data_IF_552430174699
#
_entry.id   IF_552430174699
#
_cell.length_a   1.000
_cell.length_b   1.000
_cell.length_c   1.000
_cell.angle_alpha   90.00
_cell.angle_beta   90.00
_cell.angle_gamma   90.00
#
_symmetry.space_group_name_H-M   'P 1'
#
loop_
_entity.id
_entity.type
_entity.pdbx_description
1 polymer ?
#
# COMPACT_ATOMS: atom_id res chain seq x y z
N UNK A 1 21.88 -3.88 -13.76
CA UNK A 1 20.92 -3.55 -14.22
C UNK A 1 19.77 -4.15 -12.98
N UNK A 2 19.52 -2.67 -12.61
CA UNK A 2 18.31 -2.91 -11.79
C UNK A 2 16.97 -3.39 -12.48
N UNK A 3 16.23 -4.57 -12.04
CA UNK A 3 14.82 -4.71 -13.04
C UNK A 3 14.08 -4.02 -11.59
N UNK A 4 13.56 -2.62 -12.07
CA UNK A 4 12.84 -2.32 -11.80
C UNK A 4 11.62 -2.60 -11.61
N UNK A 5 10.52 -3.23 -10.55
CA UNK A 5 9.53 -3.87 -10.57
C UNK A 5 8.31 -2.71 -10.62
N UNK A 6 9.08 -1.41 -10.12
CA UNK A 6 7.94 -0.42 -10.60
C UNK A 6 8.57 0.13 -12.26
N UNK A 7 8.72 -0.06 -12.93
CA UNK A 7 9.35 0.60 -14.40
C UNK A 7 8.28 0.16 -15.17
N UNK A 8 6.87 0.47 -14.92
CA UNK A 8 5.80 0.46 -15.95
C UNK A 8 5.45 1.99 -16.02
N UNK A 9 5.91 3.14 -15.71
CA UNK A 9 5.03 3.93 -15.95
C UNK A 9 6.01 5.62 -16.65
N UNK A 10 5.83 5.29 -18.03
CA UNK A 10 6.33 6.38 -18.76
C UNK A 10 5.32 7.74 -18.53
N UNK A 11 5.72 8.43 -17.59
CA UNK A 11 5.09 9.97 -18.07
C UNK A 11 5.79 10.06 -19.37
N UNK A 12 5.05 10.31 -20.37
CA UNK A 12 5.00 11.14 -21.52
C UNK A 12 4.71 12.46 -21.53
N UNK A 13 5.78 13.07 -21.23
CA UNK A 13 5.92 14.50 -21.33
C UNK A 13 6.06 14.97 -22.29
N UNK A 14 4.37 15.85 -22.84
CA UNK A 14 4.02 16.40 -23.88
C UNK A 14 4.05 18.10 -24.09
N UNK A 15 5.48 17.83 -24.38
CA UNK A 15 6.01 19.33 -24.82
C UNK A 15 7.29 19.27 -25.79
N UNK A 16 7.29 19.54 -26.78
CA UNK A 16 8.58 19.61 -27.61
C UNK A 16 9.34 18.71 -28.41
N UNK A 17 9.36 19.30 -29.77
CA UNK A 17 10.22 18.45 -30.46
C UNK A 17 11.10 17.23 -30.81
N UNK A 18 10.16 16.25 -31.54
CA UNK A 18 10.95 14.72 -31.78
C UNK A 18 11.71 15.19 -32.98
N UNK A 19 13.27 14.72 -32.72
CA UNK A 19 14.09 14.80 -33.92
C UNK A 19 14.19 13.32 -34.83
N UNK A 20 13.59 13.09 -35.64
CA UNK A 20 13.32 12.10 -36.43
C UNK A 20 15.00 10.90 -37.06
N UNK A 21 15.52 10.60 -35.74
CA UNK A 21 16.43 9.71 -36.35
C UNK A 21 17.34 8.39 -34.81
N UNK A 22 16.19 7.79 -34.60
CA UNK A 22 16.70 6.56 -33.88
C UNK A 22 15.18 4.96 -34.18
N UNK A 23 15.39 4.39 -35.04
CA UNK A 23 14.54 3.21 -35.44
C UNK A 23 14.88 2.68 -34.59
N UNK A 24 14.35 2.52 -33.09
CA UNK A 24 14.10 1.60 -31.91
C UNK A 24 13.07 0.62 -32.34
N UNK A 25 12.92 -0.61 -32.60
CA UNK A 25 11.72 -1.65 -32.28
C UNK A 25 11.80 -2.09 -30.98
N UNK A 26 11.10 -1.11 -30.54
CA UNK A 26 10.32 -1.19 -29.10
C UNK A 26 8.50 -1.14 -29.69
N UNK A 27 7.85 -2.46 -29.47
CA UNK A 27 6.48 -2.36 -30.26
C UNK A 27 5.59 -1.29 -28.97
N UNK A 28 4.83 -0.81 -30.05
CA UNK A 28 3.98 0.16 -29.94
C UNK A 28 3.23 -0.13 -29.15
N UNK A 29 3.14 0.62 -27.48
CA UNK A 29 1.95 0.64 -26.96
C UNK A 29 1.27 1.92 -27.42
N UNK A 30 -0.16 0.82 -27.90
CA UNK A 30 -0.91 1.99 -27.92
C UNK A 30 -1.13 2.88 -27.02
N UNK A 31 -1.63 4.08 -26.35
CA UNK A 31 -2.08 4.73 -25.28
C UNK A 31 -3.61 4.03 -24.95
N UNK A 32 -3.56 3.71 -23.75
CA UNK A 32 -4.94 3.19 -23.56
C UNK A 32 -5.99 3.99 -23.19
N UNK A 33 -6.55 4.67 -24.41
CA UNK A 33 -7.73 5.56 -24.16
C UNK A 33 -8.60 5.06 -23.02
N UNK A 34 -8.40 5.87 -21.92
CA UNK A 34 -9.82 5.23 -21.30
C UNK A 34 -11.22 5.93 -21.68
N UNK A 35 -12.04 4.89 -22.15
CA UNK A 35 -13.75 5.48 -22.91
C UNK A 35 -14.26 6.21 -21.23
N UNK A 36 -14.99 7.23 -21.81
CA UNK A 36 -15.21 7.64 -20.67
C UNK A 36 -16.60 6.93 -20.21
N UNK A 37 -17.16 5.74 -20.74
CA UNK A 37 -18.34 4.75 -20.67
C UNK A 37 -17.56 4.25 -19.36
N UNK A 38 -16.32 3.92 -19.67
CA UNK A 38 -15.52 2.52 -18.66
C UNK A 38 -14.89 3.32 -17.33
N UNK A 39 -14.97 4.49 -17.43
CA UNK A 39 -14.98 5.04 -15.73
C UNK A 39 -15.88 4.84 -14.64
N UNK A 40 -15.42 3.42 -13.74
CA UNK A 40 -16.15 3.02 -12.96
C UNK A 40 -16.67 3.89 -11.59
N UNK A 41 -17.82 4.44 -12.15
CA UNK A 41 -18.09 5.34 -10.81
C UNK A 41 -18.16 4.76 -9.11
N UNK A 42 -17.45 5.58 -7.79
CA UNK A 42 -17.99 4.81 -6.83
C UNK A 42 -19.58 5.09 -6.74
N UNK A 43 -20.38 3.57 -6.46
CA UNK A 43 -21.70 4.02 -6.62
C UNK A 43 -21.91 4.60 -5.08
N UNK A 44 -23.20 4.49 -4.69
CA UNK A 44 -23.91 4.64 -3.04
C UNK A 44 -23.60 2.99 -2.89
N UNK A 45 -23.91 2.05 -3.49
CA UNK A 45 -24.01 1.00 -3.02
C UNK A 45 -22.78 0.45 -2.58
N UNK A 46 -21.22 1.18 -3.19
CA UNK A 46 -19.87 0.55 -3.02
C UNK A 46 -19.35 1.73 -1.29
N UNK A 47 -20.17 3.11 -1.57
CA UNK A 47 -20.13 3.87 -0.44
C UNK A 47 -20.76 3.31 1.13
N UNK A 48 -22.11 2.53 0.52
CA UNK A 48 -22.69 1.67 1.76
C UNK A 48 -21.80 0.63 2.23
N UNK A 49 -21.16 0.20 1.37
CA UNK A 49 -20.27 -0.82 2.02
C UNK A 49 -19.37 -0.37 2.63
N UNK A 50 -18.58 0.26 2.41
CA UNK A 50 -17.66 0.86 3.11
C UNK A 50 -17.65 1.52 3.98
N UNK A 51 -19.02 1.98 4.15
CA UNK A 51 -19.46 2.92 5.80
C UNK A 51 -20.40 1.43 6.55
N UNK A 52 -19.81 0.41 6.30
CA UNK A 52 -20.65 -0.77 7.33
C UNK A 52 -19.54 -0.97 8.23
N UNK A 53 -20.17 -1.68 9.55
CA UNK A 53 -19.08 -2.35 10.35
C UNK A 53 -18.13 -3.47 9.56
N UNK A 54 -16.60 -3.45 9.38
CA UNK A 54 -16.12 -4.22 8.92
C UNK A 54 -16.22 -5.89 9.16
N UNK A 55 -16.39 -7.07 8.95
CA UNK A 55 -17.00 -8.02 8.92
C UNK A 55 -15.40 -8.86 9.80
N UNK A 56 -14.43 -8.05 9.64
CA UNK A 56 -12.89 -8.22 10.15
C UNK A 56 -13.27 -7.87 11.52
N UNK A 57 -13.69 -6.85 11.84
CA UNK A 57 -13.73 -6.11 13.00
C UNK A 57 -14.15 -7.24 14.56
N UNK A 58 -13.24 -6.69 15.32
CA UNK A 58 -13.03 -7.29 16.99
C UNK A 58 -13.27 -6.37 17.94
N UNK A 59 -14.48 -5.82 18.15
CA UNK A 59 -14.28 -4.73 19.30
C UNK A 59 -13.77 -5.42 21.05
N UNK A 60 -13.43 -6.71 21.17
CA UNK A 60 -12.16 -6.84 22.40
C UNK A 60 -10.53 -6.59 21.89
N UNK A 61 -10.30 -5.93 20.78
CA UNK A 61 -9.13 -5.19 20.34
C UNK A 61 -9.17 -3.71 20.66
N UNK A 62 -10.68 -3.40 20.78
CA UNK A 62 -10.57 -1.72 21.28
C UNK A 62 -10.29 -1.38 22.43
N UNK A 63 -9.27 -0.33 22.35
CA UNK A 63 -8.81 0.25 23.38
C UNK A 63 -9.22 1.81 23.32
N UNK A 64 -9.01 2.83 24.28
CA UNK A 64 -9.41 4.28 24.23
C UNK A 64 -8.26 4.99 23.42
N UNK A 65 -8.66 5.42 22.38
CA UNK A 65 -8.02 6.50 21.52
C UNK A 65 -6.74 7.94 22.33
N UNK A 66 -5.97 7.21 22.14
CA UNK A 66 -4.83 9.20 22.87
C UNK A 66 -4.07 9.63 21.69
N UNK A 67 -4.94 10.70 21.04
CA UNK A 67 -4.44 11.11 19.98
C UNK A 67 -3.05 11.97 20.60
N UNK A 68 -2.43 11.64 21.74
CA UNK A 68 -1.21 12.42 22.25
C UNK A 68 0.13 11.60 22.05
N UNK A 69 -0.39 10.60 21.51
CA UNK A 69 0.82 9.05 21.32
C UNK A 69 0.38 8.87 19.76
N UNK A 70 0.98 9.37 18.91
CA UNK A 70 0.61 8.38 17.48
C UNK A 70 1.35 7.42 18.14
N UNK A 71 0.71 6.12 17.32
CA UNK A 71 1.42 4.86 17.06
C UNK A 71 1.89 4.40 15.88
N UNK A 72 0.91 4.96 14.86
CA UNK A 72 1.60 4.36 13.13
C UNK A 72 1.38 5.69 12.19
N UNK A 73 2.41 5.73 11.34
CA UNK A 73 2.42 6.42 10.34
C UNK A 73 2.07 5.70 9.47
N UNK A 74 1.19 6.27 8.76
CA UNK A 74 1.07 5.93 7.39
C UNK A 74 1.90 6.81 6.28
N UNK A 75 2.23 6.67 4.81
CA UNK A 75 2.65 7.34 3.68
C UNK A 75 2.62 6.94 2.94
N UNK A 76 3.06 7.69 1.92
CA UNK A 76 3.40 7.00 0.20
C UNK A 76 4.46 7.60 -0.19
N UNK A 77 5.70 6.46 -0.62
CA UNK A 77 6.66 6.88 -1.54
C UNK A 77 5.66 7.32 -2.93
N UNK A 78 5.09 6.55 -3.59
CA UNK A 78 4.36 6.83 -4.71
C UNK A 78 2.49 6.99 -4.62
N UNK A 79 2.42 8.16 -4.51
CA UNK A 79 0.91 9.03 -4.05
C UNK A 79 0.37 8.48 -5.21
N UNK A 80 0.64 8.05 -6.72
CA UNK A 80 0.08 8.27 -7.75
C UNK A 80 -0.07 7.46 -8.45
N UNK A 81 0.23 6.40 -7.61
CA UNK A 81 -0.48 4.99 -7.59
C UNK A 81 -2.36 4.52 -7.34
N UNK A 82 -2.96 4.08 -8.77
CA UNK A 82 -4.34 4.30 -9.03
C UNK A 82 -4.60 3.18 -9.63
N UNK A 83 -5.95 2.92 -9.24
CA UNK A 83 -6.41 1.14 -9.34
C UNK A 83 -7.21 1.44 -10.48
N UNK A 84 -8.18 0.62 -11.07
CA UNK A 84 -8.56 0.19 -12.38
C UNK A 84 -9.99 1.31 -12.62
N UNK A 85 -10.54 1.80 -11.30
CA UNK A 85 -11.55 3.06 -11.70
C UNK A 85 -10.40 4.21 -12.46
N UNK A 86 -9.12 4.50 -12.16
CA UNK A 86 -8.93 6.11 -12.52
C UNK A 86 -7.27 5.42 -13.69
N UNK A 87 -7.25 4.19 -13.75
CA UNK A 87 -6.01 3.88 -14.21
C UNK A 87 -4.42 4.14 -13.29
N UNK A 88 -3.54 3.58 -14.02
CA UNK A 88 -2.33 2.87 -13.08
C UNK A 88 -2.05 4.26 -12.04
N UNK A 89 -1.98 5.11 -12.67
CA UNK A 89 -1.03 7.17 -12.41
C UNK A 89 -2.49 8.05 -12.32
N UNK A 90 -2.89 8.55 -11.14
CA UNK A 90 -3.84 9.01 -11.03
C UNK A 90 -3.62 10.23 -9.84
N UNK A 91 -3.75 10.85 -9.80
CA UNK A 91 -3.89 12.56 -9.15
C UNK A 91 -5.84 12.60 -8.20
N UNK A 92 -6.42 11.44 -8.81
CA UNK A 92 -7.78 10.84 -8.06
C UNK A 92 -7.39 10.12 -6.79
N UNK A 93 -7.38 11.16 -5.47
CA UNK A 93 -6.72 10.24 -4.09
C UNK A 93 -8.06 9.05 -3.85
N UNK A 94 -8.99 9.28 -3.75
CA UNK A 94 -10.00 8.05 -4.27
C UNK A 94 -9.74 6.83 -4.84
N UNK A 95 -9.23 6.99 -5.81
CA UNK A 95 -8.74 5.68 -6.95
C UNK A 95 -7.34 5.40 -6.64
N UNK A 96 -6.54 5.78 -6.06
CA UNK A 96 -5.30 5.83 -5.04
C UNK A 96 -4.62 4.73 -3.94
N UNK A 97 -3.83 4.75 -3.72
CA UNK A 97 -3.21 3.73 -2.77
C UNK A 97 -3.61 5.31 -1.53
N UNK A 98 -4.02 6.30 -1.63
CA UNK A 98 -3.45 7.42 -0.68
C UNK A 98 -5.48 7.13 -0.23
N UNK A 99 -6.74 7.26 -0.66
CA UNK A 99 -7.46 6.54 -0.61
C UNK A 99 -7.56 5.05 0.12
N UNK A 100 -7.04 4.54 -0.28
CA UNK A 100 -6.88 3.15 0.79
C UNK A 100 -6.03 3.26 2.44
N UNK A 101 -5.45 4.18 2.83
CA UNK A 101 -4.71 4.86 3.37
C UNK A 101 -5.63 5.62 4.18
N UNK A 102 -6.51 6.38 3.66
CA UNK A 102 -7.43 6.81 4.62
C UNK A 102 -8.56 6.33 5.15
N UNK A 103 -8.96 5.17 4.30
CA UNK A 103 -9.83 3.72 4.69
C UNK A 103 -9.27 3.24 6.22
N UNK A 104 -7.47 2.88 6.17
CA UNK A 104 -6.84 2.50 7.10
C UNK A 104 -6.60 3.09 7.93
N UNK A 105 -6.37 4.32 8.52
CA UNK A 105 -5.99 5.18 9.35
C UNK A 105 -7.22 5.36 9.67
N UNK A 106 -8.83 5.45 9.29
CA UNK A 106 -9.88 5.55 10.00
C UNK A 106 -10.66 4.12 10.84
N UNK A 107 -10.26 3.23 10.26
CA UNK A 107 -10.55 1.37 11.13
C UNK A 107 -9.47 1.61 11.88
N UNK A 108 -8.27 1.95 11.98
CA UNK A 108 -7.20 1.80 12.94
C UNK A 108 -7.67 2.63 14.22
N UNK A 109 -8.20 4.15 14.28
CA UNK A 109 -8.34 4.83 14.96
C UNK A 109 -10.00 4.68 15.57
N UNK A 110 -10.84 4.64 14.65
CA UNK A 110 -12.28 4.57 15.23
C UNK A 110 -12.66 3.00 15.73
N UNK A 111 -12.38 2.20 14.90
CA UNK A 111 -12.40 0.51 15.14
C UNK A 111 -11.59 -0.11 15.98
N UNK A 112 -10.28 0.61 16.57
CA UNK A 112 -9.04 0.28 17.25
C UNK A 112 -8.73 1.05 18.31
N UNK A 113 -8.83 2.44 18.08
CA UNK A 113 -8.39 3.25 19.07
C UNK A 113 -6.88 3.70 19.25
N UNK A 114 -6.44 3.41 17.95
CA UNK A 114 -4.58 3.35 17.45
C UNK A 114 -4.96 4.93 16.96
N UNK A 115 -3.88 5.31 17.61
CA UNK A 115 -3.58 6.79 17.09
C UNK A 115 -2.68 6.56 15.72
N UNK A 116 -3.07 6.62 14.56
CA UNK A 116 -2.61 7.20 13.44
C UNK A 116 -2.24 8.99 12.95
N UNK A 117 -1.18 8.92 11.82
CA UNK A 117 -0.97 9.61 11.00
C UNK A 117 -0.82 9.28 9.81
N UNK A 118 -1.83 10.33 8.72
CA UNK A 118 -2.18 9.77 6.96
C UNK A 118 -0.86 10.80 6.61
N UNK A 119 -0.15 10.56 5.90
CA UNK A 119 0.80 11.83 5.12
C UNK A 119 0.52 10.82 4.03
N UNK A 120 0.27 12.23 3.40
CA UNK A 120 -0.51 12.52 1.76
C UNK A 120 0.73 13.33 0.81
N UNK A 121 2.38 13.20 1.28
CA UNK A 121 2.82 14.60 0.84
C UNK A 121 3.42 13.33 -0.42
N UNK A 122 3.49 14.09 -1.67
CA UNK A 122 3.67 13.82 -2.79
C UNK A 122 5.56 13.87 -2.77
N UNK A 123 5.48 12.53 -3.12
CA UNK A 123 7.38 12.41 -3.31
C UNK A 123 7.56 11.60 -4.46
N UNK A 124 6.78 11.14 -5.44
CA UNK A 124 6.65 10.41 -7.09
C UNK A 124 6.73 11.59 -8.14
N UNK A 125 7.06 12.58 -7.96
CA UNK A 125 7.09 13.71 -8.97
C UNK A 125 8.44 13.19 -9.89
N UNK A 126 8.60 13.77 -10.74
CA UNK A 126 10.10 13.56 -11.82
C UNK A 126 11.31 13.84 -11.10
N UNK A 127 12.55 12.93 -11.20
CA UNK A 127 12.55 11.89 -11.87
C UNK A 127 12.19 10.88 -10.74
N UNK A 128 10.81 10.09 -10.94
CA UNK A 128 10.01 8.94 -10.25
C UNK A 128 11.50 7.65 -9.85
N UNK A 129 12.27 7.41 -10.52
CA UNK A 129 13.09 6.62 -9.35
C UNK A 129 13.81 7.11 -8.24
N UNK A 130 13.27 8.91 -8.03
CA UNK A 130 13.73 9.60 -6.84
C UNK A 130 13.28 9.12 -5.71
N UNK A 131 11.89 8.76 -5.37
CA UNK A 131 10.85 8.83 -4.68
C UNK A 131 11.15 8.76 -3.31
N UNK A 132 12.22 7.38 -2.89
CA UNK A 132 12.21 7.17 -1.95
C UNK A 132 13.49 8.00 -1.36
N UNK A 133 14.54 8.57 -2.43
CA UNK A 133 14.99 9.81 -1.51
C UNK A 133 14.30 11.31 -0.83
N UNK A 134 13.25 10.92 -1.76
CA UNK A 134 12.67 12.30 -0.91
C UNK A 134 11.19 12.10 0.00
N UNK A 135 10.97 10.98 0.37
CA UNK A 135 10.05 10.42 0.88
C UNK A 135 10.88 9.74 2.29
N UNK A 136 12.31 9.69 2.51
CA UNK A 136 13.26 9.39 3.59
C UNK A 136 13.09 10.89 4.42
N UNK A 137 13.61 12.12 4.52
CA UNK A 137 13.48 13.19 5.17
C UNK A 137 11.65 13.47 5.57
N UNK A 138 11.13 12.93 5.22
CA UNK A 138 9.62 13.07 5.73
C UNK A 138 9.45 11.85 6.74
N UNK A 139 9.82 10.57 6.46
CA UNK A 139 9.75 9.35 7.38
C UNK A 139 10.77 10.12 8.87
N UNK A 140 11.50 10.55 8.41
CA UNK A 140 13.21 10.80 9.23
C UNK A 140 12.51 11.77 10.38
N UNK A 141 11.05 12.80 9.74
CA UNK A 141 10.89 13.77 10.47
C UNK A 141 9.66 13.46 11.36
N UNK A 142 9.10 12.26 10.73
CA UNK A 142 7.85 11.74 11.92
C UNK A 142 8.66 10.90 12.99
N UNK A 143 9.40 10.53 12.54
CA UNK A 143 10.67 9.50 13.49
C UNK A 143 10.55 10.26 14.80
N UNK A 144 11.58 11.08 14.19
CA UNK A 144 12.00 11.99 15.19
C UNK A 144 11.07 12.76 16.56
N UNK A 145 9.77 12.99 15.68
CA UNK A 145 8.41 13.94 16.23
C UNK A 145 7.76 12.54 17.22
N UNK A 146 7.97 11.63 16.99
CA UNK A 146 6.79 10.85 17.54
C UNK A 146 7.90 9.37 17.80
N UNK A 147 8.63 9.82 18.63
CA UNK A 147 9.71 8.46 19.04
C UNK A 147 8.90 7.07 19.70
N UNK A 148 7.36 7.07 19.78
CA UNK A 148 6.51 5.89 20.17
C UNK A 148 5.81 4.87 19.06
N UNK A 149 6.14 5.41 17.92
CA UNK A 149 5.88 5.34 16.46
C UNK A 149 5.78 3.42 16.95
N UNK A 150 5.09 2.21 16.61
CA UNK A 150 5.01 0.71 16.14
C UNK A 150 5.03 0.45 14.90
N UNK A 151 4.40 0.73 13.81
CA UNK A 151 4.43 0.84 12.45
C UNK A 151 4.72 2.53 11.84
N UNK A 152 5.19 2.24 10.61
CA UNK A 152 5.60 3.05 9.52
C UNK A 152 5.46 2.20 8.18
N UNK A 153 4.35 2.53 7.57
CA UNK A 153 3.87 2.05 6.54
C UNK A 153 3.50 2.57 5.20
N UNK A 154 4.60 2.11 4.33
CA UNK A 154 4.71 2.51 2.83
C UNK A 154 3.75 1.96 2.65
N UNK A 155 2.71 2.63 2.40
CA UNK A 155 1.24 2.16 1.44
C UNK A 155 1.14 2.49 0.09
N UNK A 156 1.10 0.87 -0.80
CA UNK A 156 1.54 1.09 -2.14
C UNK A 156 0.48 0.26 -3.01
N UNK A 157 0.32 -0.08 -4.21
CA UNK A 157 -0.35 -1.21 -4.79
C UNK A 157 1.14 -2.08 -5.64
N UNK A 158 1.35 -3.00 -6.09
CA UNK A 158 2.10 -4.01 -6.68
C UNK A 158 1.47 -3.97 -8.52
N UNK A 159 2.70 -4.32 -9.07
CA UNK A 159 2.51 -4.09 -10.86
C UNK A 159 2.72 -5.80 -10.89
N UNK A 160 1.97 -6.09 -12.38
CA UNK A 160 2.77 -6.98 -13.23
C UNK A 160 1.78 -8.14 -13.18
N UNK A 161 1.37 -9.00 -11.47
CA UNK A 161 0.51 -10.03 -11.76
C UNK A 161 -0.54 -9.54 -12.13
N UNK A 162 -1.62 -10.96 -12.72
CA UNK A 162 -2.84 -10.80 -12.79
C UNK A 162 -4.03 -10.17 -11.65
N UNK A 163 -5.33 -9.94 -12.29
CA UNK A 163 -6.39 -9.36 -10.96
C UNK A 163 -6.36 -10.88 -10.74
N UNK A 164 -6.86 -11.96 -11.25
CA UNK A 164 -7.12 -13.30 -10.72
C UNK A 164 -5.97 -13.65 -10.09
N UNK A 165 -4.86 -13.48 -9.70
CA UNK A 165 -3.33 -14.03 -8.60
C UNK A 165 -3.61 -12.61 -7.45
N UNK A 166 -4.51 -11.61 -7.65
CA UNK A 166 -4.30 -10.52 -6.73
C UNK A 166 -5.69 -10.55 -5.73
N UNK A 167 -6.44 -11.43 -6.49
CA UNK A 167 -8.27 -10.59 -5.65
C UNK A 167 -8.19 -12.64 -4.94
N UNK A 168 -9.10 -12.18 -4.00
CA UNK A 168 -9.59 -13.08 -3.16
C UNK A 168 -11.51 -13.15 -2.59
N UNK A 169 -11.88 -14.01 -2.23
CA UNK A 169 -13.23 -13.62 -1.62
C UNK A 169 -13.18 -14.01 -0.02
N UNK A 170 -12.96 -13.37 1.04
CA UNK A 170 -13.78 -13.73 1.91
C UNK A 170 -14.45 -12.91 2.96
N UNK A 171 -15.33 -14.15 3.43
CA UNK A 171 -16.64 -12.98 3.89
C UNK A 171 -17.91 -12.39 3.06
N UNK A 172 -17.61 -12.98 1.93
CA UNK A 172 -18.49 -12.66 0.78
C UNK A 172 -18.09 -11.40 -0.02
N UNK A 173 -17.06 -10.81 0.56
CA UNK A 173 -17.09 -9.76 -0.15
C UNK A 173 -15.62 -9.78 -1.19
N UNK A 174 -15.17 -8.83 -2.39
CA UNK A 174 -14.36 -9.52 -3.38
C UNK A 174 -12.84 -8.26 -2.74
N UNK A 175 -12.48 -8.79 -2.58
CA UNK A 175 -10.54 -8.10 -1.66
C UNK A 175 -9.74 -8.61 -2.56
N UNK A 176 -8.29 -6.93 -2.61
CA UNK A 176 -7.27 -7.20 -3.36
C UNK A 176 -6.32 -7.93 -2.20
N UNK A 177 -5.63 -8.55 -2.49
CA UNK A 177 -4.74 -9.54 -1.68
C UNK A 177 -3.74 -8.73 -1.44
N UNK A 178 -2.81 -8.72 -0.23
CA UNK A 178 -2.00 -7.81 0.55
C UNK A 178 -0.63 -8.85 0.71
N UNK A 179 0.46 -7.94 0.24
CA UNK A 179 1.48 -8.06 0.15
C UNK A 179 2.72 -7.31 0.86
N UNK A 180 3.51 -8.30 2.07
CA UNK A 180 4.65 -7.42 2.34
C UNK A 180 5.73 -7.29 1.52
N UNK A 181 6.39 -6.22 1.45
CA UNK A 181 7.86 -5.82 0.26
C UNK A 181 9.17 -5.67 1.74
N UNK A 182 9.78 -6.20 1.73
CA UNK A 182 11.07 -5.96 2.23
C UNK A 182 12.43 -6.10 1.85
N UNK A 183 13.39 -5.05 2.40
CA UNK A 183 15.05 -5.42 1.78
C UNK A 183 16.17 -5.98 2.93
N UNK A 184 16.60 -7.13 2.21
CA UNK A 184 17.28 -7.94 3.19
C UNK A 184 18.90 -7.40 3.42
N UNK A 185 18.70 -5.97 2.71
CA UNK A 185 19.90 -5.19 2.90
C UNK A 185 19.59 -3.98 4.10
N UNK A 186 18.58 -4.25 4.36
CA UNK A 186 18.52 -2.99 5.57
C UNK A 186 19.21 -3.96 6.74
N UNK A 187 19.82 -2.59 7.72
CA UNK A 187 20.14 -3.56 8.90
C UNK A 187 18.99 -3.56 10.20
N UNK A 188 18.00 -3.30 9.35
CA UNK A 188 16.62 -3.83 10.53
C UNK A 188 16.25 -4.75 10.17
N UNK A 189 16.18 -5.17 9.04
CA UNK A 189 15.41 -6.51 8.50
C UNK A 189 15.06 -7.34 9.68
N UNK A 190 16.20 -7.82 10.31
CA UNK A 190 15.92 -9.16 11.61
C UNK A 190 14.88 -8.54 12.38
N UNK A 191 14.63 -7.57 13.09
CA UNK A 191 13.51 -7.16 13.91
C UNK A 191 12.40 -6.99 13.19
N UNK A 192 12.43 -6.22 12.08
CA UNK A 192 10.95 -5.90 11.14
C UNK A 192 10.35 -7.12 10.80
N UNK A 193 10.97 -7.90 10.65
CA UNK A 193 10.74 -9.51 10.13
C UNK A 193 9.67 -10.54 11.00
N UNK A 194 10.19 -9.64 12.44
CA UNK A 194 9.15 -10.34 13.60
C UNK A 194 7.40 -9.57 13.68
N UNK A 195 7.54 -8.37 13.01
CA UNK A 195 5.91 -7.76 13.18
C UNK A 195 5.95 -8.69 11.81
N UNK A 196 6.11 -7.98 10.73
CA UNK A 196 5.70 -8.76 8.73
C UNK A 196 5.67 -10.63 9.48
N UNK A 197 6.23 -11.40 10.12
CA UNK A 197 6.08 -12.57 10.19
C UNK A 197 4.73 -12.89 11.58
N UNK A 198 4.54 -12.45 12.47
CA UNK A 198 3.54 -12.39 13.43
C UNK A 198 2.28 -11.92 12.66
N UNK A 199 1.77 -10.48 11.63
CA UNK A 199 1.03 -9.91 10.96
C UNK A 199 0.44 -11.37 9.53
N UNK A 200 1.45 -11.71 8.94
CA UNK A 200 1.27 -13.32 8.21
C UNK A 200 0.20 -14.09 9.07
N UNK A 201 1.71 -14.45 10.16
CA UNK A 201 0.41 -15.74 10.52
C UNK A 201 -0.72 -15.53 11.43
N UNK A 202 -0.96 -14.74 11.81
CA UNK A 202 -2.26 -13.98 12.09
C UNK A 202 -3.22 -13.80 11.05
N UNK A 203 -2.72 -13.25 9.36
CA UNK A 203 -3.71 -13.16 8.13
C UNK A 203 -3.97 -15.01 8.20
N UNK A 204 -3.08 -16.00 8.32
CA UNK A 204 -2.96 -16.97 7.76
C UNK A 204 -4.28 -17.87 8.53
N UNK A 205 -4.13 -17.52 10.20
CA UNK A 205 -4.87 -18.05 11.13
C UNK A 205 -6.57 -17.57 10.97
N UNK A 206 -7.01 -16.16 10.58
CA UNK A 206 -8.49 -15.66 10.61
C UNK A 206 -8.71 -15.30 9.57
N UNK A 207 -7.73 -15.29 8.77
CA UNK A 207 -8.07 -14.91 6.89
C UNK A 207 -7.34 -15.60 5.70
N UNK A 208 -7.46 -16.83 5.56
CA UNK A 208 -6.64 -17.43 5.08
C UNK A 208 -7.36 -16.81 3.66
N UNK A 209 -5.81 -16.69 2.84
CA UNK A 209 -5.77 -16.47 1.61
C UNK A 209 -6.46 -14.72 1.18
N UNK A 210 -6.11 -14.03 2.47
CA UNK A 210 -5.96 -12.41 2.28
C UNK A 210 -4.57 -12.02 1.68
N UNK A 211 -3.67 -13.00 2.16
CA UNK A 211 -2.23 -12.76 1.39
C UNK A 211 -1.94 -13.11 0.02
N UNK A 212 -1.32 -12.74 -0.57
CA UNK A 212 -0.78 -13.37 -1.93
C UNK A 212 -0.28 -13.85 -1.85
N UNK A 213 -0.11 -14.82 -2.55
CA UNK A 213 1.02 -15.96 -2.92
C UNK A 213 2.36 -15.15 -3.92
N UNK A 214 3.10 -14.79 -3.09
CA UNK A 214 4.50 -13.78 -3.43
C UNK A 214 5.68 -15.32 -4.07
N UNK A 215 6.59 -14.63 -4.40
CA UNK A 215 8.00 -15.38 -4.56
C UNK A 215 8.80 -16.38 -3.70
N UNK A 216 8.39 -15.36 -2.25
CA UNK A 216 9.17 -15.90 -1.13
C UNK A 216 8.46 -16.06 -0.05
N UNK A 217 7.44 -16.40 -0.52
CA UNK A 217 6.30 -16.93 0.33
C UNK A 217 5.03 -16.42 0.37
N UNK A 218 3.51 -16.83 1.17
CA UNK A 218 2.61 -16.35 1.67
C UNK A 218 3.18 -14.95 2.20
N UNK A 219 2.50 -13.77 1.51
CA UNK A 219 2.28 -12.48 1.74
C UNK A 219 3.89 -11.68 1.87
N UNK A 220 4.87 -12.27 1.23
CA UNK A 220 5.89 -11.99 1.42
C UNK A 220 6.63 -12.12 0.05
N UNK A 221 7.51 -10.55 -0.40
CA UNK A 221 8.14 -10.53 -1.53
C UNK A 221 9.56 -10.02 -0.96
N UNK A 222 10.89 -10.35 -0.86
CA UNK A 222 11.89 -10.03 -0.77
C UNK A 222 13.26 -9.76 -1.72
N UNK A 223 13.88 -8.68 -1.52
CA UNK A 223 14.44 -8.21 -2.27
C UNK A 223 15.93 -8.25 -1.64
N UNK A 224 16.99 -8.61 -2.20
CA UNK A 224 18.61 -8.42 -1.38
C UNK A 224 19.18 -6.93 -1.76
N UNK A 225 18.33 -6.18 -2.32
CA UNK A 225 18.28 -4.79 -1.57
C UNK A 225 17.32 -4.07 -2.31
N UNK A 226 16.87 -2.64 -1.89
CA UNK A 226 15.55 -1.68 -2.63
C UNK A 226 16.15 -0.60 -2.89
N UNK A 227 15.35 -0.12 -3.28
CA UNK A 227 16.19 1.53 -3.58
C UNK A 227 15.87 2.38 -2.42
N UNK A 228 17.13 2.72 -1.81
CA UNK A 228 17.12 3.42 -0.37
C UNK A 228 16.69 2.49 0.33
N UNK A 229 16.74 1.02 0.17
CA UNK A 229 15.91 0.05 0.84
C UNK A 229 14.88 0.04 1.18
N UNK A 230 13.87 0.64 0.25
CA UNK A 230 12.63 1.17 0.91
C UNK A 230 12.39 2.03 2.11
N UNK A 231 13.13 2.56 2.33
CA UNK A 231 13.27 3.26 3.83
C UNK A 231 13.28 2.62 4.88
N UNK A 232 12.98 1.58 5.12
CA UNK A 232 13.21 0.42 5.93
C UNK A 232 14.35 0.61 7.02
N UNK A 233 15.83 1.43 6.31
CA UNK A 233 17.08 1.42 7.28
C UNK A 233 16.72 2.63 8.25
N UNK A 234 15.95 3.42 8.21
CA UNK A 234 15.39 4.31 9.20
C UNK A 234 14.92 3.33 10.57
N UNK A 235 14.20 3.05 10.62
CA UNK A 235 13.90 2.45 11.74
C UNK A 235 13.09 0.47 11.66
N UNK A 236 13.09 0.23 12.72
CA UNK A 236 12.64 -1.83 12.75
C UNK A 236 11.03 -1.72 12.50
N UNK A 237 10.60 -0.30 12.54
CA UNK A 237 9.22 -0.46 12.41
C UNK A 237 8.54 0.35 11.16
N UNK A 238 9.42 0.38 10.00
CA UNK A 238 9.56 0.68 8.89
C UNK A 238 8.90 -0.71 7.70
N UNK A 239 7.52 -0.55 7.49
CA UNK A 239 7.35 -1.60 6.60
C UNK A 239 6.79 -0.82 5.41
N UNK A 240 6.85 -1.66 4.07
CA UNK A 240 6.14 -1.57 3.03
C UNK A 240 5.30 -3.16 2.79
N UNK A 241 3.76 -1.94 2.50
CA UNK A 241 2.71 -3.41 2.15
C UNK A 241 2.29 -2.79 1.04
N UNK A 242 1.75 -3.74 -0.11
CA UNK A 242 1.21 -3.75 -1.40
C UNK A 242 -0.71 -4.10 -1.17
N UNK A 243 -0.96 -3.23 -1.84
CA UNK A 243 -2.54 -3.92 -1.92
C UNK A 243 -2.94 -3.77 -3.51
N UNK A 244 -3.15 -5.01 -3.80
CA UNK A 244 -3.39 -5.55 -5.13
C UNK A 244 -2.49 -5.24 -5.94
N UNK A 245 -3.32 -4.76 -7.39
CA UNK A 245 -2.54 -4.08 -8.53
C UNK A 245 -3.42 -2.91 -8.95
N UNK A 246 -2.97 -2.73 -10.17
CA UNK A 246 -3.32 -1.84 -10.87
C UNK A 246 -4.64 -2.43 -11.69
N UNK A 247 -5.05 -3.43 -11.31
CA UNK A 247 -6.21 -4.38 -11.71
C UNK A 247 -7.33 -4.33 -11.68
N UNK A 248 -6.81 -4.17 -10.06
CA UNK A 248 -7.91 -4.52 -8.35
C UNK A 248 -9.18 -3.13 -8.60
N UNK A 249 -9.99 -3.33 -7.93
CA UNK A 249 -10.84 -1.53 -7.97
C UNK A 249 -10.06 -1.06 -6.92
N UNK A 250 -10.61 0.12 -6.28
CA UNK A 250 -10.20 0.78 -5.29
C UNK A 250 -10.68 0.60 -4.01
N UNK A 251 -12.33 0.03 -4.51
CA UNK A 251 -12.87 -0.48 -3.90
C UNK A 251 -12.38 -2.12 -3.04
N UNK A 252 -12.18 -2.76 -3.53
CA UNK A 252 -11.22 -3.83 -3.66
C UNK A 252 -10.38 -3.99 -2.24
N UNK A 253 -9.33 -3.08 -2.57
CA UNK A 253 -8.38 -2.58 -1.84
C UNK A 253 -8.94 -1.73 -0.40
N UNK A 254 -9.73 -0.95 -0.73
CA UNK A 254 -9.56 -0.10 0.46
C UNK A 254 -10.97 -1.21 1.55
N UNK A 255 -11.48 -2.71 0.64
CA UNK A 255 -11.96 -3.24 1.80
C UNK A 255 -11.03 -4.09 2.73
N UNK A 256 -9.70 -4.56 2.18
CA UNK A 256 -8.52 -5.02 2.60
C UNK A 256 -7.66 -4.63 3.38
N UNK A 257 -8.09 -3.12 3.76
CA UNK A 257 -7.13 -2.00 4.49
C UNK A 257 -8.10 -2.29 5.54
N UNK A 258 -9.72 -2.47 5.69
CA UNK A 258 -10.59 -3.05 7.03
C UNK A 258 -9.67 -4.16 7.49
N UNK A 259 -9.60 -5.30 6.74
CA UNK A 259 -8.85 -6.58 7.22
C UNK A 259 -7.21 -6.60 7.62
N UNK A 260 -6.57 -5.66 7.00
CA UNK A 260 -5.09 -5.08 7.68
C UNK A 260 -5.69 -4.89 9.00
N UNK A 261 -6.32 -3.40 9.43
CA UNK A 261 -6.04 -3.03 10.81
C UNK A 261 -6.84 -3.62 11.17
N UNK A 262 -7.43 -5.12 11.36
CA UNK A 262 -7.47 -6.13 12.64
C UNK A 262 -6.64 -6.97 12.24
N UNK A 263 -5.80 -7.08 11.47
CA UNK A 263 -4.16 -7.66 11.83
C UNK A 263 -3.06 -6.59 12.46
N UNK A 264 -3.09 -5.55 12.10
CA UNK A 264 -2.31 -4.71 13.20
C UNK A 264 -3.32 -4.92 14.74
N UNK A 265 -4.40 -4.06 15.05
CA UNK A 265 -4.53 -4.56 16.08
C UNK A 265 -4.54 -5.75 16.66
N UNK A 266 -4.52 -7.04 16.21
CA UNK A 266 -4.21 -8.14 16.99
C UNK A 266 -2.59 -8.02 17.40
N UNK A 267 -2.04 -7.21 16.53
CA UNK A 267 -0.45 -7.18 16.96
C UNK A 267 0.21 -6.40 18.06
N UNK A 268 -0.67 -5.28 18.15
CA UNK A 268 -0.81 -3.91 18.90
C UNK A 268 -1.48 -4.38 20.65
N UNK A 269 -2.36 -4.83 19.96
CA UNK A 269 -3.89 -4.86 21.20
C UNK A 269 -4.20 -5.53 21.69
N UNK A 270 -3.77 -7.23 20.96
CA UNK A 270 -3.98 -8.39 21.23
C UNK A 270 -3.10 -8.32 22.60
N UNK A 271 -3.97 -9.52 23.38
CA UNK A 271 -3.86 -9.92 24.40
C UNK A 271 -2.73 -11.30 24.43
N UNK A 272 -1.79 -11.00 25.37
CA UNK A 272 -0.75 -12.11 25.29
C UNK A 272 -1.46 -13.17 26.28
#
# INVERSE_FOLDING_TARGET
>A
NEVSFFSGINRANNQGNIDNSAKSTFGLFEPYVVKEESIARVTEEDLAELNKTSAAYDPSLKKTLDDSNVEILIYHTHTHEGYAEAGSDTDQEDFSVVGVGDVLAQELEEGYGISVVHDKTIHDTSPYNQSYYRSEPTVQSYLNQFPNLKLVIDLHRNSGPSKEQTTTVINDQSLARVMFVTSKASPNYSEMMKAVNEMIGISESLFPGLMADAKDGIGLHEFNHGSNNFNQDLSPACILTEFGTELNTAQESKLSAKYLARLIAEHLNGKE
#
